data_IF_450757301256
#
_entry.id   IF_450757301256
#
_cell.length_a   1.000
_cell.length_b   1.000
_cell.length_c   1.000
_cell.angle_alpha   90.00
_cell.angle_beta   90.00
_cell.angle_gamma   90.00
#
_symmetry.space_group_name_H-M   'P 1'
#
loop_
_entity.id
_entity.type
_entity.pdbx_description
1 polymer ?
#
# COMPACT_ATOMS: atom_id res chain seq x y z
N UNK A 1 -13.90 -19.54 -5.28
CA UNK A 1 -13.77 -20.17 -6.41
C UNK A 1 -13.61 -18.64 -7.32
N UNK A 2 -12.21 -18.07 -7.32
CA UNK A 2 -12.02 -16.78 -8.53
C UNK A 2 -12.66 -17.24 -10.08
N UNK A 3 -13.15 -16.39 -10.65
CA UNK A 3 -13.93 -16.34 -11.77
C UNK A 3 -12.88 -15.77 -12.78
N UNK A 4 -13.26 -17.45 -13.86
CA UNK A 4 -12.01 -18.18 -14.58
C UNK A 4 -12.24 -17.32 -16.15
N UNK A 5 -11.26 -17.11 -16.57
CA UNK A 5 -11.26 -15.87 -17.99
C UNK A 5 -11.66 -17.13 -18.85
N UNK A 6 -13.07 -17.15 -20.05
CA UNK A 6 -13.15 -17.72 -21.15
C UNK A 6 -11.95 -18.35 -21.82
N UNK A 7 -11.81 -19.55 -22.09
CA UNK A 7 -10.21 -20.04 -22.91
C UNK A 7 -10.84 -19.76 -24.46
N UNK A 8 -9.74 -19.09 -24.93
CA UNK A 8 -9.76 -19.01 -26.23
C UNK A 8 -9.68 -20.56 -27.49
N UNK A 9 -10.18 -21.29 -27.92
CA UNK A 9 -9.95 -22.13 -29.14
C UNK A 9 -9.90 -21.48 -30.29
N UNK A 10 -9.37 -20.40 -30.37
CA UNK A 10 -9.58 -19.63 -32.04
C UNK A 10 -10.67 -18.75 -32.54
N UNK A 11 -12.17 -19.20 -32.07
CA UNK A 11 -13.70 -18.86 -31.95
C UNK A 11 -14.39 -18.10 -30.82
N UNK A 12 -13.53 -17.40 -29.62
CA UNK A 12 -14.48 -16.50 -29.12
C UNK A 12 -14.98 -15.93 -29.88
N UNK A 13 -16.62 -15.97 -29.10
CA UNK A 13 -17.66 -15.05 -29.64
C UNK A 13 -17.55 -13.92 -28.98
N UNK A 14 -18.13 -12.31 -29.26
CA UNK A 14 -18.45 -10.95 -29.04
C UNK A 14 -18.25 -10.87 -27.40
N UNK A 15 -19.63 -11.99 -27.29
CA UNK A 15 -19.98 -11.86 -25.33
C UNK A 15 -18.60 -12.14 -24.86
N UNK A 16 -17.91 -12.93 -25.48
CA UNK A 16 -17.19 -13.87 -24.11
C UNK A 16 -15.75 -12.93 -24.25
N UNK A 17 -15.46 -12.32 -25.73
CA UNK A 17 -14.71 -11.48 -25.77
C UNK A 17 -14.83 -10.46 -24.60
N UNK A 18 -15.91 -9.63 -24.56
CA UNK A 18 -16.10 -8.48 -23.86
C UNK A 18 -16.33 -9.06 -22.38
N UNK A 19 -16.91 -9.78 -21.68
CA UNK A 19 -16.66 -10.84 -20.82
C UNK A 19 -15.66 -10.92 -20.40
N UNK A 20 -14.20 -11.36 -21.42
CA UNK A 20 -13.11 -11.65 -20.71
C UNK A 20 -11.94 -10.06 -20.13
N UNK A 21 -12.78 -9.14 -21.37
CA UNK A 21 -11.95 -7.81 -21.42
C UNK A 21 -12.70 -6.91 -19.88
N UNK A 22 -13.83 -7.31 -19.63
CA UNK A 22 -14.28 -6.88 -18.67
C UNK A 22 -13.79 -7.93 -17.09
N UNK A 23 -13.38 -8.60 -17.57
CA UNK A 23 -13.00 -9.48 -16.21
C UNK A 23 -11.68 -9.20 -16.00
N UNK A 24 -10.27 -9.09 -16.74
CA UNK A 24 -9.01 -8.33 -17.19
C UNK A 24 -8.89 -6.85 -16.64
N UNK A 25 -9.90 -6.12 -17.14
CA UNK A 25 -10.06 -4.34 -16.51
C UNK A 25 -10.27 -4.13 -15.14
N UNK A 26 -11.01 -5.46 -14.84
CA UNK A 26 -11.42 -5.41 -13.56
C UNK A 26 -10.82 -5.81 -12.37
N UNK A 27 -9.64 -7.23 -13.10
CA UNK A 27 -8.54 -7.85 -12.42
C UNK A 27 -7.50 -6.59 -12.24
N UNK A 28 -7.20 -5.79 -13.36
CA UNK A 28 -6.23 -4.91 -12.79
C UNK A 28 -6.64 -4.09 -12.02
N UNK A 29 -7.69 -3.26 -11.71
CA UNK A 29 -7.94 -2.54 -10.93
C UNK A 29 -8.10 -3.04 -9.08
N UNK A 30 -7.89 -4.45 -8.99
CA UNK A 30 -7.94 -5.00 -7.58
C UNK A 30 -6.79 -5.06 -7.35
N UNK A 31 -5.67 -6.05 -8.41
CA UNK A 31 -4.31 -5.93 -8.37
C UNK A 31 -3.50 -4.66 -7.76
N UNK A 32 -4.23 -3.74 -8.42
CA UNK A 32 -3.80 -2.29 -8.41
C UNK A 32 -3.90 -1.80 -6.91
N UNK A 33 -5.04 -1.78 -6.56
CA UNK A 33 -5.52 -1.20 -5.19
C UNK A 33 -4.97 -2.76 -4.15
N UNK A 34 -4.49 -3.83 -4.22
CA UNK A 34 -3.79 -4.94 -3.85
C UNK A 34 -2.40 -4.43 -3.45
N UNK A 35 -2.00 -3.93 -4.77
CA UNK A 35 0.02 -3.38 -4.96
C UNK A 35 0.12 -2.62 -3.85
N UNK A 36 -0.98 -1.38 -4.02
CA UNK A 36 -0.94 -0.14 -3.02
C UNK A 36 -1.30 -0.65 -1.10
N UNK A 37 -2.25 -1.61 -1.21
CA UNK A 37 -2.58 -1.99 0.20
C UNK A 37 -0.60 -2.77 0.70
N UNK A 38 -0.47 -3.68 0.34
CA UNK A 38 0.97 -4.34 0.32
C UNK A 38 2.32 -3.16 0.76
N UNK A 39 2.00 -2.44 -0.33
CA UNK A 39 3.29 -1.05 -0.64
C UNK A 39 3.44 -0.84 0.77
N UNK A 40 1.87 0.19 1.21
CA UNK A 40 1.81 1.15 2.62
C UNK A 40 1.88 0.38 3.45
N UNK A 41 1.08 -1.12 3.90
CA UNK A 41 1.58 -2.10 5.27
C UNK A 41 2.16 -3.38 4.64
N UNK A 42 3.24 -2.99 4.77
CA UNK A 42 4.24 -3.70 4.65
C UNK A 42 4.32 -5.53 5.55
N UNK A 43 3.73 -5.18 6.40
CA UNK A 43 3.47 -6.80 7.17
C UNK A 43 2.51 -7.23 6.83
N UNK A 44 1.49 -7.15 5.99
CA UNK A 44 0.38 -7.81 5.00
C UNK A 44 1.34 -8.95 4.54
N UNK A 45 2.64 -8.60 3.67
CA UNK A 45 3.94 -9.58 2.70
C UNK A 45 4.39 -10.52 3.97
N UNK A 46 3.80 -10.48 5.24
CA UNK A 46 4.24 -11.93 5.56
C UNK A 46 3.66 -11.37 7.32
N UNK A 47 2.47 -12.57 7.08
CA UNK A 47 1.68 -12.83 8.26
C UNK A 47 1.78 -14.37 8.97
N UNK A 48 2.76 -14.79 8.46
CA UNK A 48 3.25 -16.37 9.05
C UNK A 48 3.00 -17.02 10.63
N UNK A 49 2.28 -16.09 11.08
CA UNK A 49 2.64 -16.18 12.98
C UNK A 49 1.86 -15.98 13.29
N UNK A 50 0.41 -15.61 12.37
CA UNK A 50 -1.13 -15.14 13.12
C UNK A 50 -2.15 -16.50 12.89
N UNK A 51 -2.91 -16.55 13.45
CA UNK A 51 -4.44 -17.46 12.82
C UNK A 51 -5.08 -16.92 12.15
N UNK A 52 -6.10 -17.35 11.15
CA UNK A 52 -6.43 -17.12 10.12
C UNK A 52 -7.29 -16.08 10.32
N UNK A 53 -7.99 -16.01 11.53
CA UNK A 53 -8.78 -15.06 12.20
C UNK A 53 -8.25 -14.07 12.42
N UNK A 54 -7.04 -13.66 13.25
CA UNK A 54 -6.20 -12.81 13.27
C UNK A 54 -5.60 -11.92 12.16
N UNK A 55 -5.46 -12.88 10.99
CA UNK A 55 -5.29 -12.57 10.04
C UNK A 55 -6.13 -11.96 8.51
N UNK A 56 -7.04 -12.25 9.31
CA UNK A 56 -8.48 -11.63 8.46
C UNK A 56 -8.85 -10.14 8.97
N UNK A 57 -8.59 -10.11 10.67
CA UNK A 57 -8.76 -8.90 11.00
C UNK A 57 -8.32 -8.22 11.05
N UNK A 58 -6.62 -8.21 10.75
CA UNK A 58 -5.47 -7.55 10.34
C UNK A 58 -6.00 -7.09 8.82
N UNK A 59 -5.96 -7.52 7.75
CA UNK A 59 -6.50 -7.55 6.74
C UNK A 59 -7.39 -6.39 6.52
N UNK A 60 -8.65 -6.78 7.16
CA UNK A 60 -9.28 -5.53 7.47
C UNK A 60 -8.99 -4.61 7.97
N UNK A 61 -8.63 -4.04 9.26
CA UNK A 61 -8.14 -3.18 9.83
C UNK A 61 -7.29 -2.06 8.68
N UNK A 62 -6.31 -3.01 7.80
CA UNK A 62 -5.25 -2.63 6.97
C UNK A 62 -6.26 -1.35 5.93
N UNK A 63 -7.36 -2.70 5.15
CA UNK A 63 -8.40 -1.69 4.22
C UNK A 63 -9.03 -1.21 4.84
N UNK A 64 -9.39 -0.85 5.81
CA UNK A 64 -10.34 0.19 6.68
C UNK A 64 -9.58 1.89 6.69
N UNK A 65 -8.01 1.25 7.07
CA UNK A 65 -7.04 2.48 7.48
C UNK A 65 -6.77 2.96 5.96
N UNK A 66 -6.30 1.74 5.17
CA UNK A 66 -6.36 2.60 3.84
C UNK A 66 -7.53 3.84 3.24
N UNK A 67 -8.34 3.34 3.32
CA UNK A 67 -9.75 3.63 2.90
C UNK A 67 -9.61 5.55 3.32
N UNK A 68 -9.44 5.49 4.83
CA UNK A 68 -9.30 6.65 6.08
C UNK A 68 -8.34 7.44 5.51
N UNK A 69 -6.85 6.65 4.51
CA UNK A 69 -6.29 7.35 4.08
C UNK A 69 -6.26 8.28 2.86
N UNK A 70 -7.15 7.53 1.78
CA UNK A 70 -7.55 7.95 0.32
C UNK A 70 -9.17 9.58 0.89
N UNK A 71 -9.30 9.20 1.81
CA UNK A 71 -10.23 10.03 2.56
C UNK A 71 -9.56 11.39 2.47
N UNK A 72 -8.62 11.38 3.17
CA UNK A 72 -7.93 12.49 3.77
C UNK A 72 -6.47 12.72 2.90
N UNK A 73 -6.27 12.69 1.34
CA UNK A 73 -5.90 12.30 0.50
C UNK A 73 -4.60 12.29 0.68
N UNK A 74 -4.08 11.46 1.44
CA UNK A 74 -2.63 10.31 1.50
C UNK A 74 -2.82 9.38 0.25
N UNK A 75 -3.00 9.70 -0.32
CA UNK A 75 -2.85 8.44 -1.48
C UNK A 75 -1.18 8.45 -1.87
N UNK A 76 -1.11 6.75 -1.94
CA UNK A 76 0.21 6.24 -2.27
C UNK A 76 0.96 7.37 -3.16
N UNK A 77 0.22 7.53 -4.53
CA UNK A 77 0.58 7.94 -5.48
C UNK A 77 1.12 9.62 -5.62
N UNK A 78 0.95 9.70 -3.92
CA UNK A 78 1.43 11.01 -3.30
C UNK A 78 2.83 11.09 -3.04
N UNK A 79 2.81 9.74 -2.79
CA UNK A 79 4.63 9.09 -1.75
C UNK A 79 5.52 8.95 -3.75
N UNK A 80 4.45 8.38 -4.50
CA UNK A 80 5.25 8.26 -5.63
C UNK A 80 5.72 9.38 -6.30
N UNK A 81 4.88 10.37 -6.11
CA UNK A 81 5.26 11.97 -6.48
C UNK A 81 5.90 12.91 -5.80
N UNK A 82 6.05 12.21 -4.17
CA UNK A 82 7.37 13.34 -3.28
C UNK A 82 8.57 12.41 -3.61
N UNK A 83 8.71 11.06 -3.85
CA UNK A 83 9.97 10.34 -4.52
C UNK A 83 9.98 11.10 -5.89
N UNK A 84 9.47 11.48 -6.89
CA UNK A 84 9.56 11.97 -8.03
C UNK A 84 10.43 12.82 -8.14
N UNK A 85 9.83 14.06 -6.89
CA UNK A 85 10.13 15.44 -6.46
C UNK A 85 11.61 15.55 -6.06
N UNK A 86 12.25 14.45 -5.29
CA UNK A 86 12.81 14.19 -4.70
C UNK A 86 14.39 13.82 -5.47
N UNK A 87 13.97 13.53 -6.61
CA UNK A 87 14.58 13.10 -7.77
C UNK A 87 15.00 13.75 -8.84
N UNK A 88 14.78 15.18 -8.56
CA UNK A 88 14.47 16.28 -9.62
C UNK A 88 15.87 17.40 -9.65
N UNK A 89 16.65 17.02 -8.84
CA UNK A 89 18.07 17.61 -8.46
C UNK A 89 19.43 17.55 -8.34
N UNK A 90 19.54 16.09 -9.25
CA UNK A 90 20.53 15.78 -9.24
C UNK A 90 20.92 15.72 -11.07
N UNK A 91 21.09 16.82 -11.74
CA UNK A 91 21.49 16.11 -13.15
C UNK A 91 23.42 16.48 -13.09
N UNK A 92 24.03 15.96 -13.51
CA UNK A 92 25.60 15.99 -13.46
C UNK A 92 26.72 15.55 -12.89
N UNK A 93 26.93 14.72 -12.80
CA UNK A 93 27.95 13.51 -13.13
C UNK A 93 28.19 12.09 -13.08
N UNK A 94 27.89 11.22 -13.85
CA UNK A 94 29.10 9.98 -14.18
C UNK A 94 30.33 10.15 -13.93
N UNK A 95 31.09 9.38 -13.14
CA UNK A 95 31.31 8.13 -13.51
C UNK A 95 31.55 6.83 -12.35
N UNK A 96 31.26 5.60 -12.87
CA UNK A 96 31.88 4.18 -12.47
C UNK A 96 31.99 3.89 -11.38
N UNK A 97 32.14 2.12 -11.47
CA UNK A 97 32.46 1.31 -10.56
C UNK A 97 31.82 1.41 -9.09
N UNK A 98 30.91 0.43 -8.21
CA UNK A 98 31.08 -0.64 -7.18
C UNK A 98 31.28 0.43 -6.13
N UNK A 99 29.65 0.06 -5.43
CA UNK A 99 30.10 -0.18 -4.02
C UNK A 99 28.32 -0.88 -3.63
N UNK A 100 28.59 -1.66 -2.65
CA UNK A 100 28.02 -2.36 -2.05
C UNK A 100 27.88 -2.15 -0.61
N UNK A 101 26.18 -1.97 -0.07
CA UNK A 101 26.12 -1.78 1.38
C UNK A 101 25.62 -0.75 1.73
N UNK A 102 24.24 -0.82 2.75
CA UNK A 102 23.83 -0.05 3.47
C UNK A 102 22.47 1.11 3.56
N UNK A 103 22.06 0.57 3.27
CA UNK A 103 20.52 1.25 3.32
C UNK A 103 19.68 0.93 4.26
N UNK A 104 20.13 0.51 5.33
CA UNK A 104 19.04 -0.36 6.47
C UNK A 104 18.99 0.46 7.59
N UNK A 105 19.15 1.93 8.08
CA UNK A 105 19.01 2.62 9.16
C UNK A 105 17.94 4.05 9.04
N UNK A 106 18.81 4.76 8.51
CA UNK A 106 18.19 6.20 7.78
C UNK A 106 17.13 6.01 7.52
N UNK A 107 16.67 5.44 6.18
CA UNK A 107 15.59 5.66 5.51
C UNK A 107 14.30 4.69 6.34
N UNK A 108 14.14 4.18 6.96
CA UNK A 108 13.75 3.38 8.48
C UNK A 108 13.32 4.52 9.09
N UNK A 109 14.40 4.97 9.84
CA UNK A 109 13.82 5.81 10.98
C UNK A 109 13.15 7.33 10.27
N UNK A 110 13.32 7.46 8.73
CA UNK A 110 12.37 8.78 8.49
C UNK A 110 11.29 8.39 8.27
N UNK A 111 11.04 6.82 7.29
CA UNK A 111 9.66 6.49 7.53
C UNK A 111 8.64 6.00 8.71
N UNK A 112 9.45 5.79 9.64
CA UNK A 112 8.90 5.89 11.19
C UNK A 112 8.36 7.42 11.49
N UNK A 113 9.89 8.43 11.40
CA UNK A 113 8.91 9.67 12.19
C UNK A 113 7.76 10.43 11.21
N UNK A 114 7.88 9.98 9.79
CA UNK A 114 6.75 11.03 9.07
C UNK A 114 5.63 9.71 9.02
N UNK A 115 5.76 8.34 9.40
CA UNK A 115 4.61 7.68 9.96
C UNK A 115 3.95 8.33 11.47
N UNK A 116 4.68 9.12 12.03
CA UNK A 116 4.24 9.39 13.44
C UNK A 116 3.76 10.79 13.21
N UNK A 117 4.21 11.39 12.59
CA UNK A 117 3.84 12.91 12.38
C UNK A 117 2.42 12.69 11.28
N UNK A 118 2.08 11.91 10.66
CA UNK A 118 0.89 11.48 10.21
C UNK A 118 -0.35 10.92 10.66
N UNK A 119 0.26 9.88 11.76
CA UNK A 119 -0.40 9.27 13.07
C UNK A 119 -1.18 10.36 13.11
N UNK A 120 -0.52 11.14 14.17
CA UNK A 120 -0.82 12.53 15.44
C UNK A 120 -1.68 13.69 14.52
N UNK A 121 -1.52 13.67 12.75
CA UNK A 121 -2.49 14.57 12.15
C UNK A 121 -3.80 14.00 11.85
N UNK A 122 -3.69 12.37 11.62
CA UNK A 122 -5.14 12.15 11.57
C UNK A 122 -5.72 11.67 12.92
N UNK A 123 -5.05 11.50 14.36
CA UNK A 123 -5.63 11.71 15.76
C UNK A 123 -6.23 12.77 15.98
N UNK A 124 -5.62 13.99 15.31
CA UNK A 124 -6.18 15.45 15.57
C UNK A 124 -7.70 15.29 14.84
N UNK A 125 -7.64 15.12 13.08
CA UNK A 125 -8.69 15.28 12.93
C UNK A 125 -10.00 14.51 12.99
N UNK A 126 -9.58 13.15 13.50
CA UNK A 126 -10.49 12.34 14.10
C UNK A 126 -11.01 13.03 15.72
N UNK A 127 -10.61 13.75 16.25
CA UNK A 127 -11.12 14.03 17.60
C UNK A 127 -10.46 13.32 18.74
N UNK A 128 -9.79 12.19 18.57
CA UNK A 128 -9.19 11.11 19.20
C UNK A 128 -8.29 11.79 20.41
N UNK A 129 -8.71 11.68 21.55
CA UNK A 129 -7.75 12.11 22.77
C UNK A 129 -6.55 10.77 22.74
N UNK A 130 -5.56 10.96 23.66
CA UNK A 130 -5.22 10.06 24.59
C UNK A 130 -5.81 9.45 25.39
N UNK A 131 -5.67 7.96 25.98
CA UNK A 131 -6.58 7.65 26.78
C UNK A 131 -5.31 8.28 27.90
N UNK A 132 -5.65 8.79 28.84
CA UNK A 132 -5.25 9.03 30.06
C UNK A 132 -4.66 7.46 30.74
N UNK A 133 -3.74 7.28 31.35
CA UNK A 133 -3.25 6.00 32.12
C UNK A 133 -4.25 6.27 33.30
N UNK A 134 -5.07 5.41 33.54
CA UNK A 134 -6.13 4.96 34.77
C UNK A 134 -4.94 4.80 35.55
N UNK A 135 -4.90 5.57 36.95
CA UNK A 135 -4.09 5.42 38.21
C UNK A 135 -4.70 4.12 38.85
N UNK A 136 -4.67 3.11 38.66
CA UNK A 136 -5.24 1.61 39.48
C UNK A 136 -4.73 1.91 40.92
N UNK A 137 -5.69 2.04 41.84
CA UNK A 137 -5.60 1.91 43.06
C UNK A 137 -4.47 1.19 43.89
#
# INVERSE_FOLDING_TARGET
FLITPIRDYGSLDASDKAFNTKLSSTRVLIENAFGELKGRFRQLQRLDLMTVDNMSKFILSCCVLHNICIDNGDSPDSLLQDMRLCSQDKSDQTPSAVEVHSGTSREESLLRALAEVKREKIKAKMGLKRRQPQNLP
#
